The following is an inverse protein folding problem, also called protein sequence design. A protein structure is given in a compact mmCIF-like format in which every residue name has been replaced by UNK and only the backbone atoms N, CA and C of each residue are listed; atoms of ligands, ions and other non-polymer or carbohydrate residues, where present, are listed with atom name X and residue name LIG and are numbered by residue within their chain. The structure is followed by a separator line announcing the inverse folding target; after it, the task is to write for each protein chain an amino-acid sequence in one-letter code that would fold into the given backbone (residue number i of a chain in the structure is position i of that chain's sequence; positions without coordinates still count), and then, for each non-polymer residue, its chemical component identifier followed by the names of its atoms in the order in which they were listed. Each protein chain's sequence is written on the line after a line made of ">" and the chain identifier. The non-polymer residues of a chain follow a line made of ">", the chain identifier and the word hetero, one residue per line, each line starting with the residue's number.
data_IF_913724461143
#
_entry.id   IF_913724461143
#
_cell.length_a   1.000
_cell.length_b   1.000
_cell.length_c   1.000
_cell.angle_alpha   90.00
_cell.angle_beta   90.00
_cell.angle_gamma   90.00
#
_symmetry.space_group_name_H-M   'P 1'
#
loop_
_entity.id
_entity.type
_entity.pdbx_description
1 polymer ?
#
# COMPACT_ATOMS: atom_id res chain seq x y z
N UNK A 1 -6.62 27.49 12.27
CA UNK A 1 -7.73 26.70 11.75
C UNK A 1 -8.15 24.97 11.40
N UNK A 2 -8.76 24.94 12.22
CA UNK A 2 -8.66 23.59 12.17
C UNK A 2 -9.42 22.84 11.14
N UNK A 3 -8.98 21.39 11.05
CA UNK A 3 -9.45 20.40 10.95
C UNK A 3 -8.95 18.90 10.64
N UNK A 4 -8.78 18.69 12.36
CA UNK A 4 -8.78 17.28 12.55
C UNK A 4 -9.54 16.16 12.21
N UNK A 5 -9.08 15.97 11.07
CA UNK A 5 -9.71 14.59 10.51
C UNK A 5 -9.38 13.59 11.68
N UNK A 6 -9.96 13.13 12.11
CA UNK A 6 -10.30 12.08 13.23
C UNK A 6 -9.86 10.79 12.05
N UNK A 7 -8.08 10.55 12.57
CA UNK A 7 -7.93 9.73 12.18
C UNK A 7 -8.52 8.48 13.33
N UNK A 8 -9.40 7.38 12.97
CA UNK A 8 -10.26 6.65 13.31
C UNK A 8 -9.05 5.42 13.25
N UNK A 9 -8.41 5.27 14.57
CA UNK A 9 -7.13 3.89 14.71
C UNK A 9 -8.19 3.17 14.34
N UNK A 10 -7.34 2.46 13.37
CA UNK A 10 -7.95 0.97 12.78
C UNK A 10 -7.34 0.56 14.56
N UNK A 11 -8.23 -0.27 14.36
CA UNK A 11 -8.58 -1.05 16.20
C UNK A 11 -7.07 -2.00 15.66
N UNK A 12 -6.17 -1.59 16.83
CA UNK A 12 -4.83 -1.74 17.05
C UNK A 12 -4.75 -3.30 16.13
N UNK A 13 -4.44 -3.63 15.14
CA UNK A 13 -4.14 -4.62 14.28
C UNK A 13 -2.64 -5.31 14.85
N UNK A 14 -3.06 -6.14 15.18
CA UNK A 14 -1.74 -7.05 16.21
C UNK A 14 -0.70 -6.41 14.92
N UNK A 15 0.03 -5.91 15.58
CA UNK A 15 0.90 -5.11 14.40
C UNK A 15 2.33 -5.42 14.87
N UNK A 16 2.85 -6.79 14.62
CA UNK A 16 4.20 -7.70 14.86
C UNK A 16 5.33 -6.38 15.13
N UNK A 17 5.54 -5.35 14.93
CA UNK A 17 6.23 -4.55 15.96
C UNK A 17 5.75 -3.38 16.96
N UNK A 18 4.40 -3.47 17.64
CA UNK A 18 3.72 -3.20 18.20
C UNK A 18 4.44 -2.75 19.36
N UNK A 19 5.53 -4.09 19.93
CA UNK A 19 5.70 -4.46 21.65
C UNK A 19 7.29 -4.50 21.22
N UNK A 20 8.01 -4.11 20.02
CA UNK A 20 9.26 -4.00 19.68
C UNK A 20 9.77 -2.09 20.14
N UNK A 21 11.09 -2.52 20.60
CA UNK A 21 12.00 -1.48 20.57
C UNK A 21 12.44 0.02 19.10
N UNK A 22 11.95 1.01 19.12
CA UNK A 22 11.89 1.57 18.20
C UNK A 22 13.12 1.68 17.34
N UNK A 23 13.64 1.31 17.95
CA UNK A 23 15.24 0.73 17.18
C UNK A 23 15.61 -0.32 15.93
N UNK A 24 14.39 -0.93 16.36
CA UNK A 24 14.18 -1.91 15.72
C UNK A 24 12.68 -2.46 15.19
N UNK A 25 11.65 -1.33 15.26
CA UNK A 25 10.48 -1.66 15.23
C UNK A 25 10.24 -0.91 13.21
N UNK A 26 9.74 -1.28 12.44
CA UNK A 26 9.96 -0.96 10.97
C UNK A 26 9.44 0.69 11.07
N UNK A 27 10.15 1.72 10.56
CA UNK A 27 9.97 3.00 10.96
C UNK A 27 8.79 3.33 9.51
N UNK A 28 7.57 3.39 10.25
CA UNK A 28 6.55 3.63 9.68
C UNK A 28 6.13 5.46 9.70
N UNK A 29 5.52 5.80 8.65
CA UNK A 29 5.05 7.35 8.31
C UNK A 29 4.39 7.32 9.63
N UNK A 30 3.67 8.85 10.44
CA UNK A 30 2.60 9.12 10.97
C UNK A 30 1.38 8.79 10.29
N UNK A 31 1.13 8.39 9.10
CA UNK A 31 0.05 8.59 8.38
C UNK A 31 0.08 7.12 7.20
N UNK A 32 0.69 6.38 8.05
CA UNK A 32 0.83 5.03 7.67
C UNK A 32 -0.64 4.11 7.48
N UNK A 33 -1.80 4.79 8.11
CA UNK A 33 -2.77 4.10 8.33
C UNK A 33 -3.79 5.01 7.59
N UNK A 34 -3.54 6.24 7.27
CA UNK A 34 -4.51 6.87 7.10
C UNK A 34 -5.59 6.44 5.51
N UNK A 35 -5.10 5.44 4.77
CA UNK A 35 -5.65 4.82 3.63
C UNK A 35 -6.36 3.23 3.49
N UNK A 36 -7.17 2.75 3.45
CA UNK A 36 -7.85 1.99 2.98
C UNK A 36 -6.98 1.07 2.24
N UNK A 37 -7.09 -0.51 2.65
CA UNK A 37 -6.01 -1.17 1.71
C UNK A 37 -6.99 -1.43 0.30
N UNK A 38 -7.76 -1.06 -0.07
CA UNK A 38 -8.41 -0.57 -1.56
C UNK A 38 -8.13 0.20 -1.93
N UNK A 39 -8.18 1.11 -1.06
CA UNK A 39 -7.18 2.71 -1.52
C UNK A 39 -5.52 2.65 -1.94
N UNK A 40 -5.01 1.90 -1.54
CA UNK A 40 -3.92 1.86 -1.02
C UNK A 40 -2.88 0.70 -2.44
N UNK A 41 -4.35 -0.25 -2.61
CA UNK A 41 -3.95 -1.18 -4.27
C UNK A 41 -4.13 -0.28 -5.27
N UNK A 42 -4.84 0.57 -5.10
CA UNK A 42 -5.67 0.99 -6.65
C UNK A 42 -4.32 2.09 -7.00
N UNK A 43 -3.87 2.52 -5.53
CA UNK A 43 -2.47 3.82 -5.97
C UNK A 43 -1.73 3.60 -6.34
N UNK A 44 -1.36 2.00 -5.62
CA UNK A 44 0.11 1.31 -5.91
C UNK A 44 -0.28 0.85 -7.50
N UNK A 45 -1.49 -0.10 -8.14
CA UNK A 45 -1.50 -0.56 -9.47
C UNK A 45 -1.15 0.61 -10.40
N UNK A 46 -2.04 2.05 -10.04
CA UNK A 46 -1.56 3.15 -11.07
C UNK A 46 -0.31 3.40 -11.11
N UNK A 47 0.89 3.53 -9.70
CA UNK A 47 2.26 3.34 -10.42
C UNK A 47 2.76 2.46 -10.94
N UNK A 48 2.31 1.14 -10.68
CA UNK A 48 2.99 -0.03 -11.44
C UNK A 48 2.65 -0.01 -13.03
N UNK A 49 1.78 0.84 -13.87
CA UNK A 49 0.79 1.26 -14.92
C UNK A 49 2.18 2.22 -15.51
N UNK A 50 2.40 3.04 -14.66
CA UNK A 50 3.10 3.84 -14.81
C UNK A 50 4.67 3.52 -15.26
N UNK A 51 4.86 2.55 -14.39
CA UNK A 51 6.45 1.87 -14.29
C UNK A 51 6.59 0.72 -15.47
N UNK A 52 5.73 -0.26 -15.88
CA UNK A 52 5.37 -1.05 -16.99
C UNK A 52 5.47 -0.21 -18.53
N UNK A 53 5.01 1.28 -18.57
CA UNK A 53 4.28 1.85 -19.77
C UNK A 53 6.29 2.41 -19.75
N UNK A 54 6.88 2.51 -18.76
CA UNK A 54 8.37 3.03 -18.71
C UNK A 54 9.25 2.23 -19.45
N UNK A 55 9.17 1.03 -19.24
CA UNK A 55 9.48 -0.40 -19.38
C UNK A 55 9.33 -0.81 -20.69
N UNK A 56 8.84 0.07 -21.76
CA UNK A 56 8.29 -0.15 -22.94
C UNK A 56 6.87 -1.43 -23.16
N UNK A 57 6.34 -1.75 -22.02
CA UNK A 57 5.41 -2.61 -21.82
C UNK A 57 4.22 -2.27 -22.69
N UNK A 58 3.37 -3.45 -23.27
CA UNK A 58 1.95 -2.68 -23.97
C UNK A 58 1.39 -3.15 -22.86
N UNK A 59 0.23 -2.38 -22.14
CA UNK A 59 -0.76 -3.31 -21.17
C UNK A 59 -1.82 -3.09 -22.07
N UNK A 60 -2.24 -3.05 -23.68
CA UNK A 60 -3.41 -3.45 -24.17
C UNK A 60 -3.53 -5.45 -24.46
N UNK A 61 -2.29 -5.35 -23.95
CA UNK A 61 -1.99 -7.31 -24.01
C UNK A 61 -3.34 -7.60 -23.35
N UNK A 62 -4.00 -8.74 -23.44
CA UNK A 62 -4.51 -9.33 -22.32
C UNK A 62 -3.52 -10.23 -20.81
N UNK A 63 -2.26 -10.69 -21.06
CA UNK A 63 -1.39 -10.83 -20.25
C UNK A 63 -1.06 -9.91 -19.28
N UNK A 64 -0.61 -9.03 -19.61
CA UNK A 64 -0.30 -7.33 -18.98
C UNK A 64 -1.35 -6.27 -18.39
N UNK A 65 -2.70 -6.40 -18.57
CA UNK A 65 -3.37 -5.69 -18.67
C UNK A 65 -4.02 -5.65 -17.17
N UNK A 66 -3.93 -6.89 -16.21
CA UNK A 66 -4.38 -7.57 -15.37
C UNK A 66 -2.74 -7.64 -14.44
N UNK A 67 -1.63 -7.10 -14.44
CA UNK A 67 -0.57 -6.85 -13.74
C UNK A 67 -0.21 -6.03 -12.46
N UNK A 68 -0.44 -4.84 -13.26
CA UNK A 68 -0.37 -3.62 -12.02
C UNK A 68 -1.11 -3.96 -10.68
N UNK A 69 -2.61 -4.70 -11.07
CA UNK A 69 -3.75 -4.81 -10.50
C UNK A 69 -2.87 -5.91 -9.28
N UNK A 70 -2.58 -6.86 -9.63
CA UNK A 70 -2.29 -8.17 -9.14
C UNK A 70 -0.96 -7.71 -8.17
N UNK A 71 0.22 -7.12 -9.00
CA UNK A 71 0.96 -6.78 -8.04
C UNK A 71 0.68 -5.88 -6.86
N UNK A 72 0.03 -4.89 -7.21
CA UNK A 72 -0.35 -4.08 -6.25
C UNK A 72 -1.28 -4.62 -4.61
N UNK A 73 -2.13 -5.98 -5.24
CA UNK A 73 -2.80 -6.55 -4.30
C UNK A 73 -1.87 -7.50 -3.51
N UNK A 74 -0.47 -8.12 -4.31
CA UNK A 74 0.15 -8.79 -3.04
C UNK A 74 1.34 -7.86 -2.68
N UNK A 75 1.55 -6.48 -2.90
CA UNK A 75 1.86 -5.78 -1.95
C UNK A 75 1.19 -5.63 -0.62
N UNK A 76 -0.21 -5.46 -0.71
CA UNK A 76 -1.01 -4.63 0.60
C UNK A 76 -1.25 -5.68 1.04
N UNK A 77 -1.60 -6.83 0.62
CA UNK A 77 -2.62 -8.12 1.21
C UNK A 77 -1.31 -9.24 1.83
N UNK A 78 0.02 -9.54 1.21
CA UNK A 78 0.45 -10.97 1.34
C UNK A 78 2.06 -9.59 1.61
N UNK A 79 2.48 -8.96 0.78
CA UNK A 79 4.06 -9.39 1.31
C UNK A 79 4.31 -8.31 2.63
N UNK A 80 3.50 -7.39 2.43
CA UNK A 80 3.42 -6.09 3.82
C UNK A 80 1.95 -6.22 4.62
N UNK A 81 1.39 -7.01 4.75
CA UNK A 81 0.16 -7.49 5.81
C UNK A 81 0.44 -7.39 7.21
N UNK A 82 1.95 -7.53 7.20
CA UNK A 82 2.08 -6.87 9.07
C UNK A 82 2.01 -5.40 9.32
#
# INVERSE_FOLDING_TARGET
>A
MKTNGAVLPHPALDHPDADLPEAVATPMRPDAFAHTDAEKIATIAHHFEQIMHTLGLDLADDSLKGTPRRVAKMFVNEVFSG
#
